data_IF_162470407180
#
_entry.id   IF_162470407180
#
_cell.length_a   1.000
_cell.length_b   1.000
_cell.length_c   1.000
_cell.angle_alpha   90.00
_cell.angle_beta   90.00
_cell.angle_gamma   90.00
#
_symmetry.space_group_name_H-M   'P 1'
#
loop_
_entity.id
_entity.type
_entity.pdbx_description
1 polymer ?
#
# COMPACT_ATOMS: atom_id res chain seq x y z
N UNK A 1 -27.06 28.87 4.36
CA UNK A 1 -27.11 27.59 3.64
C UNK A 1 -26.52 26.32 4.95
N UNK A 2 -27.43 25.38 4.63
CA UNK A 2 -27.37 24.37 5.98
C UNK A 2 -27.19 23.12 5.18
N UNK A 3 -26.04 21.94 5.79
CA UNK A 3 -25.50 21.10 5.09
C UNK A 3 -27.02 19.84 4.90
N UNK A 4 -26.50 19.15 4.22
CA UNK A 4 -27.54 17.99 4.32
C UNK A 4 -27.78 16.82 5.43
N UNK A 5 -28.34 16.55 5.52
CA UNK A 5 -28.42 15.44 6.43
C UNK A 5 -27.69 14.50 6.44
N UNK A 6 -28.23 13.84 5.38
CA UNK A 6 -27.01 12.52 4.40
C UNK A 6 -25.60 12.96 4.22
N UNK A 7 -25.32 13.79 4.13
CA UNK A 7 -23.75 14.50 4.11
C UNK A 7 -23.24 14.53 5.28
N UNK A 8 -24.02 15.02 6.36
CA UNK A 8 -23.82 14.94 7.54
C UNK A 8 -23.52 13.87 8.36
N UNK A 9 -24.09 12.84 8.31
CA UNK A 9 -23.69 11.13 8.18
C UNK A 9 -22.82 10.70 7.57
N UNK A 10 -22.57 11.22 6.78
CA UNK A 10 -21.43 10.49 5.97
C UNK A 10 -20.08 11.21 6.49
N UNK A 11 -19.86 12.67 6.67
CA UNK A 11 -19.03 12.93 7.51
C UNK A 11 -18.29 12.28 9.25
N UNK A 12 -19.60 11.91 9.61
CA UNK A 12 -19.38 11.72 11.08
C UNK A 12 -19.17 10.20 10.82
N UNK A 13 -19.38 9.55 9.91
CA UNK A 13 -19.28 8.32 9.76
C UNK A 13 -17.75 8.10 10.01
N UNK A 14 -16.88 8.21 8.57
CA UNK A 14 -16.21 8.89 8.18
C UNK A 14 -15.26 8.93 9.43
N UNK A 15 -15.23 10.28 10.06
CA UNK A 15 -14.74 10.54 11.03
C UNK A 15 -14.49 9.44 12.27
N UNK A 16 -15.43 8.78 12.39
CA UNK A 16 -15.51 8.23 13.82
C UNK A 16 -14.72 6.68 13.51
N UNK A 17 -14.96 5.89 12.24
CA UNK A 17 -14.40 4.49 11.68
C UNK A 17 -13.02 5.04 11.37
N UNK A 18 -12.61 6.22 10.69
CA UNK A 18 -11.04 6.50 10.78
C UNK A 18 -10.52 6.76 12.30
N UNK A 19 -11.35 7.29 13.23
CA UNK A 19 -10.15 7.57 14.30
C UNK A 19 -10.53 6.28 15.25
N UNK A 20 -11.64 5.22 15.02
CA UNK A 20 -11.38 4.49 15.68
C UNK A 20 -9.97 3.37 15.19
N UNK A 21 -10.20 3.25 14.23
CA UNK A 21 -8.72 2.50 13.37
C UNK A 21 -7.38 3.38 13.43
N UNK A 22 -7.60 4.41 13.78
CA UNK A 22 -6.32 4.93 13.94
C UNK A 22 -6.02 5.52 12.92
N UNK A 23 -6.46 5.29 11.64
CA UNK A 23 -6.10 6.01 10.08
C UNK A 23 -5.79 7.89 10.28
N UNK A 24 -5.26 7.81 10.50
CA UNK A 24 -4.88 9.74 9.85
C UNK A 24 -4.63 10.45 8.78
N UNK A 25 -4.72 9.31 7.81
CA UNK A 25 -4.50 10.00 6.36
C UNK A 25 -4.96 8.71 5.23
N UNK A 26 -5.87 9.54 4.43
CA UNK A 26 -6.94 9.04 3.45
C UNK A 26 -6.86 9.89 2.17
N UNK A 27 -6.76 8.84 1.02
CA UNK A 27 -6.66 9.32 0.00
C UNK A 27 -7.09 8.34 -1.01
N UNK A 28 -8.87 9.00 -2.24
CA UNK A 28 -9.30 8.43 -3.11
C UNK A 28 -9.09 9.23 -3.99
N UNK A 29 -8.34 8.66 -5.25
CA UNK A 29 -8.46 8.98 -6.30
C UNK A 29 -7.57 8.35 -7.25
N UNK A 30 -7.10 8.91 -8.21
CA UNK A 30 -5.85 8.93 -9.31
C UNK A 30 -4.73 8.71 -8.60
N UNK A 31 -3.71 7.80 -8.94
CA UNK A 31 -2.41 8.01 -8.50
C UNK A 31 -1.56 8.25 -9.19
N UNK A 32 -1.24 9.89 -9.64
CA UNK A 32 -0.37 10.19 -10.89
C UNK A 32 1.21 10.61 -9.59
N UNK A 33 2.59 10.88 -10.67
CA UNK A 33 3.77 10.80 -9.86
C UNK A 33 3.99 12.08 -8.89
N UNK A 34 2.71 13.33 -9.04
CA UNK A 34 2.97 14.39 -7.73
C UNK A 34 1.86 13.99 -7.07
N UNK A 35 1.37 13.27 -6.77
CA UNK A 35 0.76 12.57 -5.44
C UNK A 35 1.98 11.88 -4.54
N UNK A 36 2.27 10.87 -5.16
CA UNK A 36 4.12 10.53 -4.72
C UNK A 36 4.30 11.34 -3.70
N UNK A 37 4.88 12.43 -4.30
CA UNK A 37 5.66 13.23 -4.20
C UNK A 37 4.99 14.37 -3.23
N UNK A 38 3.91 14.87 -3.61
CA UNK A 38 3.15 14.87 -1.75
C UNK A 38 3.52 14.27 -0.95
N UNK A 39 3.08 13.19 -0.34
CA UNK A 39 3.04 11.94 0.60
C UNK A 39 4.53 12.28 0.60
N UNK A 40 5.59 12.05 -0.43
CA UNK A 40 7.23 11.66 -0.04
C UNK A 40 7.61 13.23 1.00
N UNK A 41 6.90 14.67 0.56
CA UNK A 41 6.89 15.71 1.18
C UNK A 41 6.69 16.03 2.76
N UNK A 42 5.31 15.51 2.70
CA UNK A 42 4.65 15.22 4.21
C UNK A 42 5.37 13.78 4.94
N UNK A 43 5.72 13.38 4.24
CA UNK A 43 6.82 11.98 4.64
C UNK A 43 8.06 12.86 5.50
N UNK A 44 8.78 13.73 5.08
CA UNK A 44 9.94 13.95 5.21
C UNK A 44 9.77 15.34 6.30
N UNK A 45 8.44 16.17 6.16
CA UNK A 45 8.10 16.72 7.25
C UNK A 45 7.85 16.40 8.69
N UNK A 46 7.20 15.24 8.76
CA UNK A 46 7.03 14.29 10.09
C UNK A 46 8.52 14.06 10.16
N UNK A 47 9.28 13.81 9.49
CA UNK A 47 10.87 12.72 10.07
C UNK A 47 11.73 14.09 10.78
N UNK A 48 11.55 15.24 10.72
CA UNK A 48 11.85 16.44 11.61
C UNK A 48 11.86 16.59 12.87
N UNK A 49 10.45 15.59 13.55
CA UNK A 49 10.78 15.56 14.84
C UNK A 49 11.34 14.30 15.56
N UNK A 50 11.51 13.96 16.61
CA UNK A 50 12.29 13.23 17.27
C UNK A 50 13.21 12.07 17.26
N UNK A 51 14.40 11.97 17.27
CA UNK A 51 15.42 10.55 16.78
C UNK A 51 15.05 9.30 17.15
N UNK A 52 14.47 8.75 17.85
CA UNK A 52 14.25 7.70 18.02
C UNK A 52 13.47 7.15 17.22
N UNK A 53 12.03 7.53 16.80
CA UNK A 53 10.88 7.54 15.76
C UNK A 53 11.44 7.68 14.60
N UNK A 54 12.62 8.03 13.47
CA UNK A 54 13.12 8.18 12.68
C UNK A 54 13.49 6.80 11.92
N UNK A 55 13.52 5.83 12.06
CA UNK A 55 14.35 4.60 11.21
C UNK A 55 13.03 3.60 11.47
N UNK A 56 11.53 4.46 11.87
CA UNK A 56 10.40 3.55 11.64
C UNK A 56 9.45 4.31 11.13
N UNK A 57 10.18 5.30 11.27
CA UNK A 57 9.47 6.55 10.36
C UNK A 57 9.87 6.25 8.83
N UNK A 58 10.88 6.77 8.59
CA UNK A 58 11.82 6.12 7.24
C UNK A 58 10.97 4.78 6.71
N UNK A 59 11.20 3.53 7.35
CA UNK A 59 10.82 2.44 6.69
C UNK A 59 9.24 2.25 6.75
N UNK A 60 8.14 3.47 7.77
CA UNK A 60 7.33 3.56 7.03
C UNK A 60 6.88 4.29 5.59
N UNK A 61 7.30 5.10 5.55
CA UNK A 61 7.50 6.24 4.03
C UNK A 61 8.21 5.46 2.96
N UNK A 62 9.17 4.63 3.02
CA UNK A 62 9.82 3.59 2.45
C UNK A 62 8.47 2.51 2.30
N UNK A 63 7.85 1.66 2.47
CA UNK A 63 7.01 1.04 2.29
C UNK A 63 5.02 1.85 1.69
N UNK A 64 5.31 3.21 2.10
CA UNK A 64 4.41 4.59 1.24
C UNK A 64 4.58 4.55 -0.45
N UNK A 65 5.99 4.68 -0.38
CA UNK A 65 6.43 5.53 -1.74
C UNK A 65 6.24 3.66 -2.74
N UNK A 66 6.97 2.97 -2.37
CA UNK A 66 6.19 1.82 -2.81
C UNK A 66 5.17 1.15 -3.16
N UNK A 67 4.36 1.54 -2.35
CA UNK A 67 2.73 0.79 -2.55
C UNK A 67 2.10 1.93 -3.80
N UNK A 68 2.48 3.60 -3.11
CA UNK A 68 2.03 4.42 -4.31
C UNK A 68 2.39 3.80 -5.51
N UNK A 69 3.84 3.87 -5.92
CA UNK A 69 4.11 3.28 -7.36
C UNK A 69 3.53 2.17 -7.97
N UNK A 70 3.28 1.16 -7.04
CA UNK A 70 2.53 -0.05 -7.41
C UNK A 70 1.34 0.24 -7.97
N UNK A 71 0.48 1.48 -7.36
CA UNK A 71 -0.47 1.70 -7.57
C UNK A 71 -0.67 2.23 -8.83
N UNK A 72 0.21 3.33 -9.07
CA UNK A 72 0.62 3.88 -10.12
C UNK A 72 0.89 3.38 -11.29
N UNK A 73 1.34 2.16 -11.25
CA UNK A 73 1.88 1.69 -12.30
C UNK A 73 0.97 0.45 -12.85
N UNK A 74 0.15 0.19 -12.11
CA UNK A 74 -1.18 -0.38 -11.97
C UNK A 74 -2.07 0.14 -12.33
N UNK A 75 -2.16 1.50 -12.26
CA UNK A 75 -3.54 2.06 -12.47
C UNK A 75 -4.04 2.98 -14.13
N UNK A 76 -2.54 2.80 -14.72
CA UNK A 76 -2.93 2.85 -15.83
C UNK A 76 -3.21 1.74 -17.41
N UNK A 77 -3.09 0.56 -16.18
CA UNK A 77 -3.64 -0.74 -17.23
C UNK A 77 -5.22 -0.98 -17.47
N UNK A 78 -6.19 -0.32 -16.57
CA UNK A 78 -7.07 -0.02 -16.34
C UNK A 78 -8.14 1.27 -16.86
N UNK A 79 -7.71 2.45 -17.43
CA UNK A 79 -8.17 3.74 -17.80
C UNK A 79 -9.26 3.21 -19.08
N UNK A 80 -10.32 2.03 -18.75
CA UNK A 80 -11.22 1.90 -19.59
C UNK A 80 -13.16 2.74 -19.02
N UNK A 81 -13.15 3.72 -19.36
CA UNK A 81 -14.87 3.91 -19.45
C UNK A 81 -15.88 3.97 -18.49
N UNK A 82 -15.15 3.41 -16.88
CA UNK A 82 -16.07 4.28 -15.94
C UNK A 82 -15.22 4.47 -15.05
N UNK A 83 -15.78 5.64 -13.89
CA UNK A 83 -15.00 6.22 -13.20
C UNK A 83 -14.21 4.98 -11.59
N UNK A 84 -13.71 4.01 -12.21
CA UNK A 84 -14.16 3.34 -10.90
C UNK A 84 -12.15 2.44 -11.20
N UNK A 85 -11.60 3.50 -11.43
CA UNK A 85 -9.89 3.41 -11.31
C UNK A 85 -9.28 4.38 -10.20
N UNK A 86 -10.22 4.78 -8.99
CA UNK A 86 -10.14 5.65 -8.11
C UNK A 86 -9.16 4.55 -7.31
N UNK A 87 -7.83 4.40 -6.68
CA UNK A 87 -7.51 3.53 -5.62
C UNK A 87 -7.55 4.61 -4.61
N UNK A 88 -7.59 3.98 -3.59
CA UNK A 88 -7.55 4.14 -2.23
C UNK A 88 -6.59 3.57 -1.37
N UNK A 89 -5.78 4.66 -0.85
CA UNK A 89 -4.49 4.95 0.04
C UNK A 89 -4.86 5.54 1.34
N UNK A 90 -4.80 4.34 2.31
CA UNK A 90 -4.81 4.92 3.65
C UNK A 90 -3.63 4.75 4.39
N UNK A 91 -3.10 5.50 5.63
CA UNK A 91 -2.21 5.30 6.89
C UNK A 91 -2.84 5.32 7.74
N UNK A 92 -2.52 4.78 9.16
CA UNK A 92 -2.55 4.62 10.34
C UNK A 92 -1.62 4.16 11.21
N UNK A 93 -1.48 4.91 12.40
CA UNK A 93 -0.97 4.05 13.86
C UNK A 93 -2.48 3.48 14.29
N UNK A 94 -2.06 2.25 15.28
CA UNK A 94 -2.93 2.07 16.04
C UNK A 94 -2.10 1.28 16.87
N UNK A 95 -2.03 1.47 18.61
CA UNK A 95 -1.59 0.75 19.21
C UNK A 95 0.32 0.75 18.74
N UNK A 96 1.25 -0.06 18.95
CA UNK A 96 2.75 0.55 18.37
C UNK A 96 2.65 -0.20 17.00
N UNK A 97 1.49 -0.18 16.45
CA UNK A 97 1.91 -0.59 14.82
C UNK A 97 1.63 0.65 13.74
N UNK A 98 2.54 1.11 12.79
CA UNK A 98 1.63 1.70 11.57
C UNK A 98 1.38 0.52 10.59
N UNK A 99 0.13 1.10 9.77
CA UNK A 99 -0.10 0.09 8.91
C UNK A 99 -0.37 1.12 7.25
N UNK A 100 0.30 0.91 6.44
CA UNK A 100 -0.15 1.49 5.18
C UNK A 100 -0.95 0.45 4.06
N UNK A 101 -2.25 0.65 3.65
CA UNK A 101 -3.37 0.35 3.34
C UNK A 101 -3.40 0.76 1.76
N UNK A 102 -3.42 -0.24 0.69
CA UNK A 102 -4.10 0.49 -0.65
C UNK A 102 -4.78 -0.53 -1.44
N UNK A 103 -5.44 0.21 -2.06
CA UNK A 103 -6.36 -0.36 -2.56
C UNK A 103 -6.85 -0.21 -4.37
N UNK A 104 -6.74 -0.85 -5.34
CA UNK A 104 -7.08 -0.97 -6.20
C UNK A 104 -7.44 -1.87 -7.33
N UNK A 105 -8.24 -1.61 -8.32
CA UNK A 105 -8.68 -2.65 -9.13
C UNK A 105 -7.42 -3.72 -9.51
N UNK A 106 -7.96 -4.94 -10.25
CA UNK A 106 -6.94 -5.77 -10.80
C UNK A 106 -8.03 -6.78 -11.67
N UNK A 107 -7.62 -6.93 -13.04
CA UNK A 107 -8.13 -7.85 -13.71
C UNK A 107 -8.19 -9.24 -13.22
N UNK A 108 -9.24 -10.14 -13.57
CA UNK A 108 -9.14 -12.00 -12.94
C UNK A 108 -8.51 -12.37 -13.52
N UNK A 109 -8.06 -12.24 -14.71
CA UNK A 109 -6.89 -12.75 -14.99
C UNK A 109 -5.01 -12.84 -14.58
N UNK A 110 -4.85 -11.58 -13.89
CA UNK A 110 -4.14 -11.18 -12.63
C UNK A 110 -4.28 -11.52 -11.51
N UNK A 111 -5.01 -11.93 -11.06
CA UNK A 111 -5.14 -12.50 -9.70
C UNK A 111 -4.41 -13.87 -9.41
N UNK A 112 -4.93 -14.54 -9.85
CA UNK A 112 -4.15 -16.10 -9.71
C UNK A 112 -2.84 -15.82 -9.57
N UNK A 113 -1.70 -15.50 -10.19
CA UNK A 113 -0.27 -14.81 -10.64
C UNK A 113 -0.01 -13.68 -9.08
N UNK A 114 -0.64 -12.58 -9.01
CA UNK A 114 -0.56 -11.89 -7.95
C UNK A 114 -0.84 -12.47 -6.45
N UNK A 115 -1.39 -13.89 -6.48
CA UNK A 115 -2.08 -14.81 -5.28
C UNK A 115 -1.08 -15.14 -5.30
N UNK A 116 -0.16 -15.61 -6.31
CA UNK A 116 0.75 -16.68 -5.85
C UNK A 116 2.00 -16.04 -5.82
N UNK A 117 2.33 -14.78 -6.12
CA UNK A 117 3.12 -14.09 -5.82
C UNK A 117 3.38 -13.65 -4.23
N UNK A 118 2.49 -13.14 -4.04
CA UNK A 118 1.83 -12.95 -2.54
C UNK A 118 2.64 -14.02 -1.80
N UNK A 119 1.50 -15.05 -1.78
CA UNK A 119 1.66 -16.72 -0.70
C UNK A 119 3.51 -16.90 -0.72
N UNK A 120 4.16 -16.56 -2.13
CA UNK A 120 5.18 -17.26 -2.05
C UNK A 120 5.77 -16.06 -1.04
N UNK A 121 5.97 -14.91 -0.92
CA UNK A 121 6.68 -13.56 -0.83
C UNK A 121 6.56 -13.87 0.96
N UNK A 122 4.99 -14.27 1.27
CA UNK A 122 4.24 -14.20 2.89
C UNK A 122 4.84 -15.91 3.30
N UNK A 123 5.06 -16.71 2.65
CA UNK A 123 6.19 -17.74 3.04
C UNK A 123 7.85 -17.64 3.41
N UNK A 124 8.41 -16.99 2.54
CA UNK A 124 9.72 -17.07 2.58
C UNK A 124 10.12 -16.16 3.44
N UNK A 125 11.76 -16.43 4.41
CA UNK A 125 12.26 -16.16 5.45
C UNK A 125 12.82 -15.09 4.86
N UNK A 126 13.60 -14.07 6.52
CA UNK A 126 14.14 -12.99 5.96
C UNK A 126 15.47 -12.85 5.47
N UNK A 127 16.04 -14.10 4.75
CA UNK A 127 17.25 -14.31 3.90
C UNK A 127 16.53 -14.55 2.78
N UNK A 128 15.68 -15.76 2.29
CA UNK A 128 15.00 -15.96 1.60
C UNK A 128 14.71 -14.85 0.64
N UNK A 129 14.10 -13.90 1.47
CA UNK A 129 13.62 -11.89 0.74
C UNK A 129 15.03 -11.56 0.32
N UNK A 130 16.20 -11.51 1.19
CA UNK A 130 16.88 -10.98 0.42
C UNK A 130 17.81 -11.42 -1.38
N UNK A 131 17.62 -12.77 -0.97
CA UNK A 131 18.33 -13.59 -2.16
C UNK A 131 17.08 -13.36 -3.54
N UNK A 132 15.97 -13.46 -2.95
CA UNK A 132 14.39 -13.35 -4.32
C UNK A 132 14.90 -12.06 -4.38
N UNK A 133 14.73 -10.53 -3.99
CA UNK A 133 15.48 -9.50 -4.02
C UNK A 133 16.90 -9.28 -5.12
N UNK A 134 17.98 -9.98 -4.57
CA UNK A 134 18.94 -9.66 -5.30
C UNK A 134 18.70 -10.37 -6.71
N UNK A 135 18.35 -11.70 -6.68
CA UNK A 135 18.04 -12.33 -8.00
C UNK A 135 17.24 -11.68 -8.75
N UNK A 136 16.24 -10.73 -8.08
CA UNK A 136 15.36 -10.60 -9.26
C UNK A 136 16.26 -9.07 -10.05
N UNK A 137 16.97 -8.54 -9.07
CA UNK A 137 17.67 -7.28 -9.65
C UNK A 137 18.50 -7.71 -10.62
N UNK A 138 19.34 -9.13 -10.51
CA UNK A 138 20.50 -9.16 -11.41
C UNK A 138 19.88 -10.12 -12.92
N UNK A 139 18.91 -10.88 -12.40
CA UNK A 139 18.13 -11.16 -13.64
C UNK A 139 17.62 -10.77 -14.41
N UNK A 140 17.62 -9.57 -14.41
CA UNK A 140 17.26 -8.44 -15.41
C UNK A 140 15.98 -8.29 -16.07
N UNK A 141 14.96 -9.56 -15.60
CA UNK A 141 13.60 -9.49 -15.61
C UNK A 141 13.21 -8.35 -15.67
N UNK A 142 13.09 -7.43 -15.63
CA UNK A 142 12.38 -6.40 -15.71
C UNK A 142 11.71 -6.73 -17.30
N UNK A 143 10.50 -7.69 -16.88
CA UNK A 143 10.21 -8.28 -18.12
C UNK A 143 9.02 -6.89 -18.77
N UNK A 144 8.42 -7.30 -19.75
CA UNK A 144 8.25 -6.53 -21.09
C UNK A 144 6.67 -5.30 -20.29
N UNK A 145 6.19 -6.84 -19.43
CA UNK A 145 5.19 -6.14 -18.50
C UNK A 145 5.60 -5.40 -17.01
N UNK A 146 6.86 -4.74 -16.81
CA UNK A 146 7.26 -4.19 -15.95
C UNK A 146 7.18 -5.17 -14.42
N UNK A 147 8.37 -5.50 -13.89
CA UNK A 147 8.97 -5.73 -12.74
C UNK A 147 7.78 -6.06 -11.42
N UNK A 148 6.69 -7.25 -11.56
CA UNK A 148 5.99 -7.23 -11.18
C UNK A 148 6.33 -8.50 -9.90
N UNK A 149 6.25 -8.08 -8.93
CA UNK A 149 7.16 -8.55 -7.56
C UNK A 149 8.04 -8.33 -6.83
N UNK A 150 9.13 -7.31 -8.05
CA UNK A 150 9.98 -6.49 -7.13
C UNK A 150 9.33 -5.33 -5.46
N UNK A 151 8.37 -4.72 -6.45
CA UNK A 151 7.60 -4.03 -4.91
C UNK A 151 7.08 -4.78 -3.27
N UNK A 152 6.34 -6.11 -4.34
CA UNK A 152 6.23 -6.57 -2.65
C UNK A 152 6.96 -7.27 -2.23
N UNK A 153 8.35 -7.85 -2.65
CA UNK A 153 9.23 -8.27 -2.10
C UNK A 153 9.96 -7.23 -1.19
N UNK A 154 10.17 -5.86 -1.62
CA UNK A 154 10.49 -5.12 -0.78
C UNK A 154 9.34 -4.41 0.66
N UNK A 155 8.55 -4.63 0.30
CA UNK A 155 7.39 -4.08 1.24
C UNK A 155 8.07 -5.14 2.40
N UNK A 156 7.19 -6.47 1.69
CA UNK A 156 7.87 -7.64 3.10
C UNK A 156 9.01 -7.45 3.76
N UNK A 157 10.08 -6.98 2.79
CA UNK A 157 11.51 -6.97 3.84
C UNK A 157 11.33 -5.68 4.49
N UNK A 158 11.15 -4.77 4.01
CA UNK A 158 10.73 -3.30 5.14
C UNK A 158 10.08 -3.68 5.99
N UNK A 159 8.65 -4.51 5.99
CA UNK A 159 7.68 -4.28 7.42
C UNK A 159 8.49 -5.35 8.17
N UNK A 160 9.03 -6.39 7.66
CA UNK A 160 9.31 -7.57 8.29
C UNK A 160 8.15 -8.77 8.63
N UNK A 161 7.23 -7.85 8.22
CA UNK A 161 5.78 -8.96 8.77
C UNK A 161 4.89 -9.14 7.38
N UNK A 162 4.31 -10.35 7.47
CA UNK A 162 3.46 -10.50 6.99
C UNK A 162 2.22 -9.64 5.78
N UNK A 163 2.02 -9.62 4.14
CA UNK A 163 1.27 -8.87 4.04
C UNK A 163 -0.10 -9.66 4.24
N UNK A 164 -0.94 -8.48 4.49
CA UNK A 164 -1.84 -9.17 4.96
C UNK A 164 -3.01 -8.73 3.27
N UNK A 165 -3.47 -9.35 2.95
CA UNK A 165 -4.36 -9.31 1.31
C UNK A 165 -5.79 -9.66 1.20
N UNK A 166 -6.34 -8.79 0.53
CA UNK A 166 -7.83 -9.20 0.08
C UNK A 166 -7.78 -8.94 -1.54
N UNK A 167 -8.87 -10.14 -1.86
CA UNK A 167 -9.74 -9.85 -3.38
C UNK A 167 -11.12 -9.50 -3.01
N UNK A 168 -11.83 -8.91 -3.72
CA UNK A 168 -13.32 -8.70 -3.34
C UNK A 168 -13.56 -8.74 -4.60
N UNK A 169 -15.08 -9.18 -5.54
CA UNK A 169 -15.31 -9.29 -6.48
C UNK A 169 -15.94 -7.51 -6.85
N UNK A 170 -15.56 -6.95 -7.67
CA UNK A 170 -15.94 -6.07 -8.27
C UNK A 170 -16.74 -6.00 -9.21
N UNK A 171 -16.65 -6.57 -10.94
CA UNK A 171 -17.73 -6.83 -11.45
C UNK A 171 -16.97 -8.38 -12.50
N UNK A 172 -17.87 -8.77 -13.31
CA UNK A 172 -17.75 -9.92 -14.35
C UNK A 172 -16.39 -10.17 -14.54
N UNK A 173 -15.40 -9.13 -14.46
CA UNK A 173 -13.81 -9.32 -15.59
C UNK A 173 -12.69 -8.80 -14.36
N UNK A 174 -13.23 -8.44 -13.10
CA UNK A 174 -12.55 -7.62 -11.91
C UNK A 174 -12.57 -7.63 -10.54
N UNK A 175 -11.70 -7.79 -9.93
CA UNK A 175 -11.69 -7.46 -8.37
C UNK A 175 -10.75 -6.64 -7.90
N UNK A 176 -11.82 -5.71 -6.79
CA UNK A 176 -11.02 -4.86 -5.54
C UNK A 176 -9.97 -6.05 -4.93
N UNK A 177 -8.47 -5.27 -4.89
CA UNK A 177 -7.68 -5.96 -4.87
C UNK A 177 -7.32 -4.96 -3.49
N UNK A 178 -6.88 -5.70 -2.02
CA UNK A 178 -6.56 -4.73 -1.12
C UNK A 178 -5.36 -5.21 -0.47
N UNK A 179 -4.34 -4.41 -0.31
CA UNK A 179 -3.34 -4.80 0.55
C UNK A 179 -2.92 -3.83 2.02
N UNK A 180 -2.65 -4.64 2.89
CA UNK A 180 -2.48 -4.04 4.10
C UNK A 180 -1.25 -4.59 4.54
N UNK A 181 0.16 -3.51 4.75
CA UNK A 181 1.45 -3.39 5.06
C UNK A 181 1.51 -2.94 6.86
N UNK A 182 2.52 -4.00 7.58
CA UNK A 182 2.40 -3.42 9.00
C UNK A 182 3.50 -3.17 9.14
N UNK A 183 3.74 -2.37 10.19
CA UNK A 183 5.32 -2.32 10.82
C UNK A 183 5.58 -1.78 11.93
N UNK A 184 5.87 -2.98 12.89
CA UNK A 184 5.67 -2.63 14.09
C UNK A 184 6.77 -1.74 14.60
N UNK A 185 6.50 -0.55 15.49
CA UNK A 185 6.95 0.40 16.18
C UNK A 185 7.65 0.17 17.25
N UNK A 186 8.11 -1.29 17.93
CA UNK A 186 9.50 -2.14 18.76
C UNK A 186 10.44 -1.96 18.11
N UNK A 187 11.31 -1.60 18.48
CA UNK A 187 12.88 -2.59 18.67
C UNK A 187 12.56 -4.23 18.27
N UNK A 188 12.58 -4.68 17.25
CA UNK A 188 12.63 -6.15 17.17
C UNK A 188 14.19 -6.18 17.74
N UNK A 189 14.45 -6.44 19.12
CA UNK A 189 15.91 -6.78 19.31
C UNK A 189 16.26 -8.09 18.91
N UNK A 190 17.19 -7.80 17.82
CA UNK A 190 18.52 -8.74 16.64
C UNK A 190 19.78 -9.81 18.11
#
# INVERSE_FOLDING_TARGET
MKLNVGLIKSVLNVYDEMSQNGINIVYLGEFHHQITKMFTAMAEDDLDRKDEEKTIIRRVYSVMVETLQNMARHSDELADKYNIGRGLFMIGKKDESYYVITSNKVSNAKVKTLEAALLEVNAASRDELKDMYKKQMTDGKISEKGGAGLGLIEIAKRTRNKLVYEFLPLDENSQFFILKAEINAKKIDC
#
